data_IF_462325216020
#
_entry.id   IF_462325216020
#
_cell.length_a   1.000
_cell.length_b   1.000
_cell.length_c   1.000
_cell.angle_alpha   90.00
_cell.angle_beta   90.00
_cell.angle_gamma   90.00
#
_symmetry.space_group_name_H-M   'P 1'
#
loop_
_entity.id
_entity.type
_entity.pdbx_description
1 polymer ?
#
# COMPACT_ATOMS: atom_id res chain seq x y z
N UNK A 1 -31.59 9.05 12.07
CA UNK A 1 -30.19 7.82 11.78
C UNK A 1 -28.85 8.20 11.92
N UNK A 2 -28.12 6.94 13.05
CA UNK A 2 -26.91 7.18 13.15
C UNK A 2 -25.90 7.24 12.65
N UNK A 3 -25.36 8.63 12.54
CA UNK A 3 -24.10 8.34 10.85
C UNK A 3 -23.14 7.61 11.15
N UNK A 4 -23.08 6.45 10.93
CA UNK A 4 -22.33 4.66 10.95
C UNK A 4 -20.97 4.82 10.19
N UNK A 5 -21.10 6.23 9.28
CA UNK A 5 -20.04 6.89 8.70
C UNK A 5 -18.56 7.46 8.87
N UNK A 6 -18.98 7.62 10.54
CA UNK A 6 -18.41 8.71 11.32
C UNK A 6 -17.13 7.65 12.19
N UNK A 7 -17.42 6.50 12.49
CA UNK A 7 -16.95 5.13 12.76
C UNK A 7 -15.39 4.71 12.48
N UNK A 8 -15.22 4.86 10.93
CA UNK A 8 -14.45 4.52 10.48
C UNK A 8 -12.91 5.37 10.54
N UNK A 9 -11.71 5.01 10.79
CA UNK A 9 -10.62 5.73 11.52
C UNK A 9 -9.45 6.36 10.40
N UNK A 10 -9.58 7.28 10.02
CA UNK A 10 -9.27 7.92 8.49
C UNK A 10 -8.31 8.34 8.45
N UNK A 11 -7.27 7.92 10.14
CA UNK A 11 -6.23 8.76 10.21
C UNK A 11 -4.81 7.92 9.52
N UNK A 12 -4.99 6.54 9.06
CA UNK A 12 -4.12 5.49 8.77
C UNK A 12 -4.13 5.89 7.02
N UNK A 13 -5.14 6.06 6.67
CA UNK A 13 -5.27 6.13 4.87
C UNK A 13 -4.66 8.11 4.93
N UNK A 14 -5.00 8.89 5.69
CA UNK A 14 -4.80 10.01 5.66
C UNK A 14 -3.26 10.23 5.93
N UNK A 15 -2.78 10.16 7.20
CA UNK A 15 -1.11 10.02 7.31
C UNK A 15 -0.46 9.06 6.72
N UNK A 16 -0.31 7.63 6.43
CA UNK A 16 0.29 7.23 5.42
C UNK A 16 0.21 6.44 4.08
N UNK A 17 -0.96 6.73 3.27
CA UNK A 17 -1.47 6.49 2.08
C UNK A 17 -1.14 7.89 1.64
N UNK A 18 -1.77 9.37 1.60
CA UNK A 18 -1.33 10.09 1.30
C UNK A 18 -0.46 10.88 1.39
N UNK A 19 0.34 10.68 2.72
CA UNK A 19 1.77 10.58 2.17
C UNK A 19 2.91 9.95 1.69
N UNK A 20 2.70 8.14 1.31
CA UNK A 20 3.59 7.97 0.65
C UNK A 20 3.24 8.17 -0.69
N UNK A 21 2.35 8.30 -1.07
CA UNK A 21 1.74 8.57 -2.39
C UNK A 21 2.41 10.17 -3.27
N UNK A 22 2.35 11.16 -2.10
CA UNK A 22 3.25 12.40 -2.32
C UNK A 22 4.59 12.10 -2.68
N UNK A 23 5.24 11.06 -1.44
CA UNK A 23 6.56 11.23 -1.13
C UNK A 23 7.51 10.10 -2.25
N UNK A 24 6.44 9.18 -2.94
CA UNK A 24 7.54 8.03 -3.94
C UNK A 24 6.89 7.92 -5.29
N UNK A 25 5.54 8.27 -5.24
CA UNK A 25 4.75 8.52 -7.05
C UNK A 25 5.99 9.61 -7.88
N UNK A 26 5.99 8.78 -9.19
CA UNK A 26 6.01 10.04 -10.15
C UNK A 26 5.03 10.70 -10.55
N UNK A 27 5.17 12.21 -11.17
CA UNK A 27 4.25 13.31 -11.18
C UNK A 27 2.70 12.49 -12.09
N UNK A 28 3.29 11.56 -13.00
CA UNK A 28 2.05 10.90 -13.70
C UNK A 28 1.33 9.87 -12.94
N UNK A 29 1.61 8.87 -11.62
CA UNK A 29 1.48 8.28 -11.44
C UNK A 29 1.06 9.33 -10.37
N UNK A 30 0.89 10.43 -9.43
CA UNK A 30 0.54 11.24 -8.63
C UNK A 30 -0.71 11.99 -9.54
N UNK A 31 -0.94 12.17 -10.40
CA UNK A 31 -1.94 13.07 -11.09
C UNK A 31 -3.18 11.98 -11.09
N UNK A 32 -2.53 10.70 -11.28
CA UNK A 32 -3.62 9.66 -11.51
C UNK A 32 -4.36 9.70 -10.12
N UNK A 33 -3.22 8.82 -9.31
CA UNK A 33 -3.84 8.23 -8.05
C UNK A 33 -4.20 9.45 -6.56
N UNK A 34 -3.12 10.51 -6.67
CA UNK A 34 -3.20 11.08 -5.61
C UNK A 34 -5.10 12.11 -5.33
N UNK A 35 -5.38 12.84 -6.56
CA UNK A 35 -6.64 12.94 -6.09
C UNK A 35 -7.71 11.84 -5.68
N UNK A 36 -7.61 10.54 -6.55
CA UNK A 36 -8.40 9.62 -5.89
C UNK A 36 -8.48 9.26 -4.88
N UNK A 37 -7.13 9.38 -3.82
CA UNK A 37 -7.44 9.22 -2.31
C UNK A 37 -7.56 10.27 -1.89
N UNK A 38 -7.05 11.56 -2.00
CA UNK A 38 -7.86 12.76 -1.09
C UNK A 38 -9.15 12.98 -1.00
N UNK A 39 -9.82 12.57 -1.89
CA UNK A 39 -11.67 12.31 -2.43
C UNK A 39 -11.94 11.46 -1.64
N UNK A 40 -11.05 10.68 -1.10
CA UNK A 40 -12.36 9.44 -0.20
C UNK A 40 -12.52 8.28 -1.17
N UNK A 41 -12.18 8.51 -2.57
CA UNK A 41 -12.88 7.60 -3.88
C UNK A 41 -12.21 6.06 -3.67
N UNK A 42 -10.90 6.44 -3.41
CA UNK A 42 -9.93 5.27 -2.95
C UNK A 42 -9.79 4.95 -1.31
N UNK A 43 -9.51 3.76 -0.97
CA UNK A 43 -9.01 3.41 0.25
C UNK A 43 -8.06 2.50 0.08
N UNK A 44 -6.80 2.51 0.55
CA UNK A 44 -5.28 2.14 1.07
C UNK A 44 -5.12 1.56 1.92
N UNK A 45 -3.67 0.93 1.98
CA UNK A 45 -3.28 0.34 3.21
C UNK A 45 -1.36 0.66 3.16
N UNK A 46 -0.51 0.72 3.82
CA UNK A 46 0.89 0.81 3.43
C UNK A 46 1.12 -0.56 4.12
N UNK A 47 1.08 -1.69 3.09
CA UNK A 47 1.04 -3.31 3.68
C UNK A 47 2.75 -3.31 3.28
N UNK A 48 3.47 -2.87 4.46
CA UNK A 48 4.88 -3.46 4.58
C UNK A 48 5.26 -4.46 5.55
N UNK A 49 4.98 -4.48 6.50
CA UNK A 49 5.06 -5.40 8.09
C UNK A 49 4.90 -7.05 7.23
N UNK A 50 5.28 -8.23 7.78
CA UNK A 50 5.53 -9.60 7.60
C UNK A 50 4.87 -9.99 8.82
N UNK A 51 4.24 -11.66 8.84
CA UNK A 51 4.51 -11.81 9.65
C UNK A 51 5.69 -12.34 10.45
N UNK A 52 6.77 -12.23 9.72
CA UNK A 52 7.68 -13.16 10.04
C UNK A 52 8.84 -11.76 10.59
N UNK A 53 8.25 -10.67 10.06
CA UNK A 53 9.06 -9.54 9.92
C UNK A 53 8.76 -7.96 9.88
N UNK A 54 9.01 -7.30 11.07
CA UNK A 54 8.14 -6.08 10.90
C UNK A 54 9.70 -5.07 10.84
N UNK A 55 10.63 -5.31 12.08
CA UNK A 55 11.41 -3.79 12.12
C UNK A 55 12.68 -4.37 11.34
N UNK A 56 13.12 -5.50 10.32
CA UNK A 56 13.82 -5.71 10.10
C UNK A 56 13.81 -5.88 8.48
N UNK A 57 13.96 -4.70 7.60
CA UNK A 57 13.40 -4.41 6.29
C UNK A 57 14.29 -5.41 5.19
N UNK A 58 15.04 -5.33 5.40
CA UNK A 58 16.13 -5.83 4.89
C UNK A 58 15.77 -8.06 4.80
N UNK A 59 14.94 -8.42 5.25
CA UNK A 59 14.55 -9.83 5.70
C UNK A 59 13.17 -9.73 4.97
N UNK A 60 12.33 -8.97 4.51
CA UNK A 60 11.18 -9.38 3.70
C UNK A 60 11.30 -10.35 2.59
N UNK A 61 10.23 -11.28 2.87
CA UNK A 61 10.71 -12.47 1.79
C UNK A 61 9.53 -12.61 0.65
N UNK A 62 8.17 -11.29 0.62
CA UNK A 62 7.92 -10.71 -0.56
C UNK A 62 8.61 -10.55 -1.65
N UNK A 63 8.67 -11.23 -2.96
CA UNK A 63 9.51 -10.69 -3.87
C UNK A 63 8.52 -9.64 -4.79
N UNK A 64 9.27 -8.78 -5.58
CA UNK A 64 8.49 -8.39 -6.84
C UNK A 64 9.25 -8.54 -8.01
N UNK A 65 8.77 -9.33 -8.81
CA UNK A 65 9.82 -10.30 -9.82
C UNK A 65 9.34 -9.25 -10.86
N UNK A 66 10.77 -8.45 -12.44
CA UNK A 66 9.53 -8.04 -13.36
C UNK A 66 9.45 -9.63 -14.19
N UNK A 67 8.80 -9.04 -15.01
CA UNK A 67 8.71 -9.80 -16.42
C UNK A 67 8.31 -8.95 -17.47
N UNK A 68 9.83 -9.13 -17.56
CA UNK A 68 9.73 -8.37 -19.56
C UNK A 68 9.07 -8.77 -20.67
N UNK A 69 8.52 -9.76 -20.35
CA UNK A 69 7.66 -10.10 -21.80
C UNK A 69 6.29 -9.66 -21.68
N UNK A 70 5.77 -9.26 -20.41
CA UNK A 70 4.21 -8.07 -20.23
C UNK A 70 4.33 -7.18 -19.56
N UNK A 71 5.65 -6.62 -19.18
CA UNK A 71 5.89 -5.59 -18.74
C UNK A 71 4.95 -5.29 -17.27
N UNK A 72 5.18 -6.62 -16.68
CA UNK A 72 4.46 -6.56 -15.40
C UNK A 72 5.68 -6.89 -14.21
N UNK A 73 5.00 -6.40 -13.11
CA UNK A 73 5.79 -7.42 -11.56
C UNK A 73 4.79 -9.08 -11.24
N UNK A 74 5.49 -9.70 -11.02
CA UNK A 74 4.88 -10.61 -10.37
C UNK A 74 5.21 -10.49 -8.79
N UNK A 75 4.00 -10.45 -7.93
CA UNK A 75 4.31 -10.31 -6.98
C UNK A 75 3.28 -11.27 -5.77
N UNK A 76 5.03 -12.33 -5.00
CA UNK A 76 4.70 -13.50 -4.70
C UNK A 76 5.21 -13.37 -3.20
N UNK A 77 4.20 -14.30 -2.63
CA UNK A 77 4.44 -13.81 -0.96
C UNK A 77 4.44 -15.45 -0.80
N UNK A 78 5.65 -16.01 -0.47
CA UNK A 78 6.40 -17.49 -0.99
C UNK A 78 5.87 -18.65 0.27
N UNK A 79 6.10 -17.56 1.69
CA UNK A 79 6.16 -18.61 2.72
C UNK A 79 4.79 -18.18 3.93
N UNK A 80 4.45 -18.62 4.78
CA UNK A 80 3.07 -18.58 5.65
C UNK A 80 3.66 -16.93 6.44
N UNK A 81 5.15 -16.95 6.48
CA UNK A 81 5.86 -15.80 6.74
C UNK A 81 6.24 -14.33 6.21
N UNK A 82 5.70 -14.44 4.89
CA UNK A 82 5.75 -13.67 4.46
C UNK A 82 4.46 -12.77 3.93
N UNK A 83 3.03 -13.65 4.96
CA UNK A 83 2.10 -12.67 4.64
C UNK A 83 1.95 -11.27 5.18
N UNK A 84 1.78 -10.00 5.02
CA UNK A 84 1.45 -9.01 5.24
C UNK A 84 0.70 -8.72 6.42
N UNK A 85 1.24 -8.07 7.58
CA UNK A 85 0.12 -8.32 9.06
C UNK A 85 0.47 -7.42 9.42
#
# INVERSE_FOLDING_TARGET
MANFLLDVNKEPHDDLIVSTLEGQMSREQSEKWLPLAKDYAIFGCYAQTELGHGSNIRRLETTATYIHETDEFDIHSPTLTSTKW
#
